data_IF_548911978905
#
_entry.id   IF_548911978905
#
_cell.length_a   1.000
_cell.length_b   1.000
_cell.length_c   1.000
_cell.angle_alpha   90.00
_cell.angle_beta   90.00
_cell.angle_gamma   90.00
#
_symmetry.space_group_name_H-M   'P 1'
#
loop_
_entity.id
_entity.type
_entity.pdbx_description
1 polymer ?
#
# COMPACT_ATOMS: atom_id res chain seq x y z
N UNK A 1 -5.19 69.36 -18.07
CA UNK A 1 -5.73 70.42 -17.27
C UNK A 1 -7.66 69.77 -16.82
N UNK A 2 -8.00 69.10 -15.88
CA UNK A 2 -8.75 68.75 -15.65
C UNK A 2 -10.19 69.08 -14.45
N UNK A 3 -11.54 69.57 -14.95
CA UNK A 3 -11.95 69.87 -13.53
C UNK A 3 -13.22 69.05 -13.97
N UNK A 4 -14.17 68.67 -12.87
CA UNK A 4 -15.05 68.23 -12.72
C UNK A 4 -16.36 68.80 -12.34
N UNK A 5 -17.48 68.95 -12.68
CA UNK A 5 -18.53 69.40 -12.31
C UNK A 5 -20.26 68.06 -12.52
N UNK A 6 -21.10 68.04 -11.73
CA UNK A 6 -22.04 67.30 -12.20
C UNK A 6 -23.28 67.90 -12.06
N UNK A 7 -24.52 66.87 -13.11
CA UNK A 7 -25.81 67.37 -12.48
C UNK A 7 -26.59 66.43 -13.35
N UNK A 8 -27.92 65.97 -13.08
CA UNK A 8 -28.99 65.45 -12.36
C UNK A 8 -29.77 64.76 -13.21
N UNK A 9 -30.70 63.49 -13.81
CA UNK A 9 -31.40 63.07 -13.02
C UNK A 9 -32.66 63.89 -13.33
N UNK A 10 -33.46 62.78 -13.98
CA UNK A 10 -34.58 62.04 -13.43
C UNK A 10 -34.10 60.59 -14.87
N UNK A 11 -34.74 59.88 -14.68
CA UNK A 11 -35.35 58.91 -14.44
C UNK A 11 -35.41 57.31 -14.44
N UNK A 12 -36.29 56.28 -13.53
CA UNK A 12 -37.11 56.10 -12.42
C UNK A 12 -37.86 55.03 -13.12
N UNK A 13 -37.78 53.51 -12.08
CA UNK A 13 -38.49 52.79 -12.34
C UNK A 13 -38.44 51.91 -10.90
N UNK A 14 -39.31 51.66 -10.35
CA UNK A 14 -39.07 50.79 -9.05
C UNK A 14 -40.16 49.33 -9.06
N UNK A 15 -39.28 48.27 -8.80
CA UNK A 15 -39.74 46.88 -8.62
C UNK A 15 -39.65 46.43 -7.29
N UNK A 16 -41.02 45.73 -6.22
CA UNK A 16 -40.73 45.15 -5.11
C UNK A 16 -39.38 44.67 -4.44
N UNK A 17 -38.94 44.47 -3.26
CA UNK A 17 -38.13 43.63 -2.26
C UNK A 17 -38.40 42.33 -2.79
N UNK A 18 -37.13 41.70 -2.97
CA UNK A 18 -37.08 39.76 -2.15
C UNK A 18 -36.03 39.70 -1.02
N UNK A 19 -36.47 40.10 0.00
CA UNK A 19 -34.90 39.63 1.09
C UNK A 19 -34.56 38.09 1.24
N UNK A 20 -34.65 37.50 -0.25
CA UNK A 20 -33.65 35.85 0.21
C UNK A 20 -32.10 36.27 0.24
N UNK A 21 -31.36 36.24 1.38
CA UNK A 21 -30.11 36.02 1.93
C UNK A 21 -30.11 34.62 1.42
N UNK A 22 -28.76 34.11 1.15
CA UNK A 22 -28.79 33.01 0.43
C UNK A 22 -28.48 32.54 2.02
N UNK A 23 -29.44 30.72 2.10
CA UNK A 23 -29.73 29.80 2.89
C UNK A 23 -28.71 28.82 2.90
N UNK A 24 -27.41 29.97 3.77
CA UNK A 24 -26.44 28.92 4.01
C UNK A 24 -27.17 27.84 4.47
N UNK A 25 -27.65 26.68 4.06
CA UNK A 25 -28.16 25.30 4.79
C UNK A 25 -26.59 24.62 4.56
N UNK A 26 -25.71 24.83 5.49
CA UNK A 26 -24.82 24.47 5.86
C UNK A 26 -25.79 22.88 7.02
N UNK A 27 -26.24 22.12 6.33
CA UNK A 27 -26.11 20.63 6.96
C UNK A 27 -24.60 20.24 7.49
N UNK A 28 -24.45 20.07 8.68
CA UNK A 28 -23.30 19.91 9.31
C UNK A 28 -22.52 18.94 8.24
N UNK A 29 -21.32 19.15 8.20
CA UNK A 29 -21.11 18.23 7.23
C UNK A 29 -19.88 17.35 7.96
N UNK A 30 -21.08 16.07 8.07
CA UNK A 30 -20.13 15.23 8.75
C UNK A 30 -18.55 14.86 8.54
N UNK A 31 -18.01 15.10 9.57
CA UNK A 31 -16.05 15.70 9.19
C UNK A 31 -15.72 13.71 8.19
N UNK A 32 -15.56 13.58 7.26
CA UNK A 32 -14.77 12.70 6.43
C UNK A 32 -14.18 11.86 7.86
N UNK A 33 -14.91 10.76 8.43
CA UNK A 33 -14.44 9.99 9.55
C UNK A 33 -12.86 9.59 9.27
N UNK A 34 -12.32 10.44 10.54
CA UNK A 34 -10.70 10.13 10.09
C UNK A 34 -10.21 8.72 10.13
N UNK A 35 -9.32 8.07 9.25
CA UNK A 35 -8.83 7.35 9.33
C UNK A 35 -7.95 7.21 10.40
N UNK A 36 -7.89 6.94 11.10
CA UNK A 36 -6.46 6.11 12.01
C UNK A 36 -5.84 4.99 11.94
N UNK A 37 -4.65 5.05 11.92
CA UNK A 37 -3.97 4.15 11.55
C UNK A 37 -2.79 3.99 12.40
N UNK A 38 -2.12 2.65 12.49
CA UNK A 38 -0.77 2.35 13.34
C UNK A 38 -0.15 3.09 12.93
N UNK A 39 1.58 2.72 12.87
CA UNK A 39 2.47 2.39 12.12
C UNK A 39 3.80 1.88 12.82
N UNK A 40 4.73 1.06 12.17
CA UNK A 40 5.52 0.87 12.85
C UNK A 40 5.59 -1.10 12.96
N UNK A 41 6.35 -1.30 13.96
CA UNK A 41 6.48 -2.60 14.61
C UNK A 41 5.33 -2.83 16.10
N UNK A 42 4.79 -4.34 16.01
CA UNK A 42 3.73 -4.23 17.70
C UNK A 42 4.29 -3.63 18.63
N UNK A 43 5.95 -3.53 18.85
CA UNK A 43 5.67 -2.28 20.16
C UNK A 43 5.18 -0.93 20.17
N UNK A 44 4.46 -0.50 18.98
CA UNK A 44 3.63 1.35 19.06
C UNK A 44 2.65 1.24 18.98
N UNK A 45 2.03 1.89 20.18
CA UNK A 45 0.60 1.68 20.00
C UNK A 45 -0.11 2.97 19.80
N UNK A 46 0.68 3.63 19.28
CA UNK A 46 0.10 5.20 18.54
C UNK A 46 -0.54 4.86 17.60
N UNK A 47 -1.48 5.62 17.25
CA UNK A 47 -2.13 5.99 15.99
C UNK A 47 -2.06 7.20 15.56
N UNK A 48 -1.90 7.56 14.03
CA UNK A 48 -2.09 9.14 13.78
C UNK A 48 -2.72 8.85 12.23
N UNK A 49 -3.55 10.74 11.76
CA UNK A 49 -4.75 10.83 11.06
C UNK A 49 -3.85 10.17 9.76
N UNK A 50 -4.14 9.27 8.41
CA UNK A 50 -3.72 8.68 7.75
C UNK A 50 -4.71 9.27 6.46
N UNK A 51 -5.81 9.99 7.21
CA UNK A 51 -7.10 10.54 6.09
C UNK A 51 -6.29 10.73 4.92
N UNK A 52 -5.60 11.50 4.41
CA UNK A 52 -5.27 12.06 3.32
C UNK A 52 -4.95 10.71 2.33
N UNK A 53 -4.44 9.79 3.09
CA UNK A 53 -4.17 9.08 1.78
C UNK A 53 -4.91 8.10 1.06
N UNK A 54 -6.25 7.96 2.18
CA UNK A 54 -7.70 7.16 1.47
C UNK A 54 -8.73 8.43 0.76
N UNK A 55 -8.37 9.12 1.19
CA UNK A 55 -9.14 10.56 0.23
C UNK A 55 -8.48 10.96 -1.00
N UNK A 56 -7.20 10.81 -1.18
CA UNK A 56 -6.69 10.60 -2.63
C UNK A 56 -6.70 9.39 -3.23
N UNK A 57 -7.22 8.63 -2.63
CA UNK A 57 -7.73 7.20 -3.66
C UNK A 57 -6.60 6.15 -3.71
N UNK A 58 -5.07 6.20 -3.16
CA UNK A 58 -4.46 5.85 -3.03
C UNK A 58 -4.32 4.07 -2.35
N UNK A 59 -5.23 4.24 -1.31
CA UNK A 59 -5.34 3.18 -0.43
C UNK A 59 -6.84 2.89 0.01
N UNK A 60 -7.72 1.75 0.20
CA UNK A 60 -8.52 1.11 -0.07
C UNK A 60 -8.49 0.51 1.04
N UNK A 61 -9.73 0.47 2.28
CA UNK A 61 -9.17 -0.39 3.88
C UNK A 61 -8.94 -1.82 3.23
N UNK A 62 -8.19 -2.91 4.24
CA UNK A 62 -8.25 -3.99 3.79
C UNK A 62 -9.19 -4.54 5.28
N UNK A 63 -10.01 -5.15 5.21
CA UNK A 63 -11.26 -6.19 6.21
C UNK A 63 -10.13 -7.20 6.35
N UNK A 64 -9.99 -7.27 7.80
CA UNK A 64 -9.38 -8.51 8.23
C UNK A 64 -9.80 -9.16 9.87
N UNK A 65 -9.87 -7.81 10.50
CA UNK A 65 -10.84 -7.86 12.01
C UNK A 65 -12.14 -8.69 12.00
N UNK A 66 -12.03 -10.18 13.10
CA UNK A 66 -13.86 -11.31 13.04
C UNK A 66 -14.55 -10.58 12.98
N UNK A 67 -14.84 -9.09 13.12
CA UNK A 67 -16.30 -8.41 12.83
C UNK A 67 -16.74 -7.80 11.51
N UNK A 68 -15.63 -8.13 10.76
CA UNK A 68 -15.57 -7.28 9.34
C UNK A 68 -15.05 -6.09 9.14
N UNK A 69 -14.50 -5.52 10.22
CA UNK A 69 -14.00 -4.33 9.95
C UNK A 69 -12.40 -3.97 9.51
N UNK A 70 -12.64 -2.41 9.08
CA UNK A 70 -11.19 -2.05 8.24
C UNK A 70 -10.33 -2.25 9.27
N UNK A 71 -9.36 -2.91 8.80
CA UNK A 71 -8.28 -3.05 9.94
C UNK A 71 -7.44 -1.26 9.74
N UNK A 72 -6.80 -1.31 10.98
CA UNK A 72 -5.80 0.12 11.35
C UNK A 72 -4.54 0.03 11.43
N UNK A 73 -4.13 -1.32 11.14
CA UNK A 73 -2.39 -1.50 10.81
C UNK A 73 -2.33 -1.98 9.15
N UNK A 74 -2.66 -2.51 8.66
CA UNK A 74 -2.66 -2.62 7.27
C UNK A 74 -3.51 -2.19 6.08
N UNK A 75 -3.48 -1.65 4.56
CA UNK A 75 -4.05 -1.06 3.64
C UNK A 75 -4.28 -1.86 2.72
N UNK A 76 -4.68 -1.95 1.80
CA UNK A 76 -4.57 -2.26 0.11
C UNK A 76 -4.46 -0.74 -0.86
N UNK A 77 -3.24 -1.06 -1.77
CA UNK A 77 -2.84 -0.04 -2.49
C UNK A 77 -3.89 -0.32 -3.30
N UNK A 78 -4.55 0.81 -4.28
CA UNK A 78 -5.45 0.90 -5.16
C UNK A 78 -4.90 0.78 -6.85
N UNK A 79 -3.62 1.24 -6.60
CA UNK A 79 -2.43 0.57 -8.26
C UNK A 79 -0.91 0.51 -7.31
N UNK A 80 -1.07 -0.63 -7.44
CA UNK A 80 0.66 -1.19 -7.15
C UNK A 80 1.62 -0.75 -8.32
N UNK A 81 2.61 0.61 -7.94
CA UNK A 81 3.82 0.23 -9.36
C UNK A 81 4.07 -1.01 -9.81
N UNK A 82 4.15 -1.00 -11.06
CA UNK A 82 5.37 -2.00 -11.56
C UNK A 82 6.38 -2.18 -10.83
N UNK A 83 7.43 -3.34 -11.16
CA UNK A 83 9.30 -3.52 -10.53
C UNK A 83 9.66 -2.27 -11.30
N UNK A 84 10.50 -1.51 -11.50
CA UNK A 84 11.65 -1.54 -12.43
C UNK A 84 12.53 -2.95 -12.59
N UNK A 85 13.67 -2.64 -13.63
CA UNK A 85 14.48 -4.49 -14.24
C UNK A 85 15.83 -4.26 -13.17
N UNK A 86 15.85 -2.71 -12.24
CA UNK A 86 16.84 -2.42 -10.92
C UNK A 86 16.51 -3.07 -9.70
N UNK A 87 14.96 -2.73 -9.49
CA UNK A 87 14.53 -2.95 -8.45
C UNK A 87 14.08 -4.74 -8.29
N UNK A 88 14.26 -5.11 -9.70
CA UNK A 88 13.98 -6.87 -10.11
C UNK A 88 15.42 -7.26 -9.71
N UNK A 89 16.52 -7.06 -9.65
CA UNK A 89 17.91 -7.50 -9.18
C UNK A 89 18.41 -6.82 -8.28
N UNK A 90 17.46 -6.34 -7.29
CA UNK A 90 17.83 -6.44 -5.76
C UNK A 90 17.40 -7.43 -4.89
N UNK A 91 16.25 -8.12 -5.56
CA UNK A 91 15.30 -9.35 -5.22
C UNK A 91 15.85 -10.14 -4.12
N UNK A 92 17.22 -10.87 -5.51
CA UNK A 92 18.19 -11.92 -4.61
C UNK A 92 18.51 -11.14 -2.99
N UNK A 93 19.00 -9.69 -2.57
CA UNK A 93 19.40 -9.55 -1.88
C UNK A 93 18.42 -9.16 -0.63
N UNK A 94 17.31 -8.93 -1.26
CA UNK A 94 15.75 -8.37 -0.18
C UNK A 94 15.80 -9.85 0.50
N UNK A 95 15.46 -10.93 -0.50
CA UNK A 95 15.38 -12.39 -0.03
C UNK A 95 16.37 -12.82 1.27
N UNK A 96 17.53 -12.74 0.59
CA UNK A 96 18.57 -13.22 2.10
C UNK A 96 19.36 -12.41 2.64
N UNK A 97 18.41 -10.86 3.13
CA UNK A 97 18.53 -10.09 4.49
C UNK A 97 17.47 -10.53 4.93
N UNK A 98 16.28 -11.59 4.58
CA UNK A 98 14.97 -12.04 5.40
C UNK A 98 15.10 -13.42 6.10
N UNK A 99 16.05 -14.03 5.31
CA UNK A 99 16.22 -15.64 5.42
C UNK A 99 16.97 -14.68 7.17
N UNK A 100 18.72 -13.94 7.02
CA UNK A 100 19.15 -13.94 7.67
C UNK A 100 18.65 -13.20 9.04
N UNK A 101 17.62 -12.43 8.98
CA UNK A 101 16.90 -12.38 10.09
C UNK A 101 15.77 -13.35 10.62
N UNK A 102 15.91 -14.63 9.88
CA UNK A 102 14.92 -15.70 10.16
C UNK A 102 15.44 -16.75 11.39
N UNK A 103 14.77 -17.54 11.65
CA UNK A 103 15.20 -18.79 12.77
C UNK A 103 15.04 -19.84 11.78
N UNK A 104 15.41 -20.07 10.10
CA UNK A 104 15.45 -21.03 9.63
C UNK A 104 17.13 -21.49 9.07
N UNK A 105 17.63 -22.53 9.77
CA UNK A 105 19.05 -23.27 9.55
C UNK A 105 18.13 -23.99 8.35
N UNK A 106 20.59 -24.28 7.68
CA UNK A 106 20.35 -25.53 6.48
C UNK A 106 19.45 -24.73 5.20
N UNK A 107 19.21 -23.46 4.85
CA UNK A 107 18.92 -22.57 4.09
C UNK A 107 19.93 -21.96 3.29
N UNK A 108 20.72 -22.59 2.36
CA UNK A 108 21.56 -21.58 1.33
C UNK A 108 20.90 -20.43 0.31
N UNK A 109 21.47 -19.40 0.93
CA UNK A 109 20.88 -18.21 -0.30
C UNK A 109 21.96 -17.79 -0.94
N UNK A 110 23.31 -18.02 -0.96
CA UNK A 110 24.32 -17.36 -1.46
C UNK A 110 23.85 -17.79 -3.20
N UNK A 111 23.43 -19.06 -3.39
CA UNK A 111 23.03 -18.99 -4.58
C UNK A 111 22.05 -18.05 -5.84
N UNK A 112 21.12 -17.82 -4.86
CA UNK A 112 20.76 -16.55 -4.85
C UNK A 112 21.62 -15.24 -5.74
N UNK A 113 21.98 -15.18 -5.33
CA UNK A 113 23.04 -14.33 -5.21
C UNK A 113 24.27 -14.30 -6.46
N UNK A 114 24.81 -15.19 -6.47
CA UNK A 114 25.71 -15.91 -7.46
C UNK A 114 25.53 -16.29 -8.81
N UNK A 115 24.02 -16.45 -8.84
CA UNK A 115 23.09 -16.98 -10.12
C UNK A 115 22.07 -16.42 -9.79
N UNK A 116 21.46 -15.24 -10.22
CA UNK A 116 20.26 -14.60 -9.64
C UNK A 116 19.42 -15.34 -10.79
N UNK A 117 18.57 -15.85 -10.67
CA UNK A 117 16.65 -16.44 -11.18
C UNK A 117 16.03 -15.14 -11.82
N UNK A 118 15.27 -15.15 -12.90
CA UNK A 118 15.06 -14.09 -13.08
C UNK A 118 13.28 -14.69 -12.06
N UNK A 119 12.81 -13.57 -11.01
CA UNK A 119 11.92 -13.68 -10.24
C UNK A 119 10.31 -12.71 -10.54
N UNK A 120 10.85 -12.19 -11.43
CA UNK A 120 9.57 -11.06 -11.68
C UNK A 120 8.21 -11.80 -11.59
N UNK A 121 8.01 -12.65 -12.10
CA UNK A 121 6.53 -13.55 -11.84
C UNK A 121 6.35 -14.38 -10.66
N UNK A 122 7.14 -14.40 -9.51
CA UNK A 122 7.08 -14.93 -8.79
C UNK A 122 6.92 -13.97 -7.48
N UNK A 123 6.47 -12.59 -7.77
CA UNK A 123 6.37 -11.68 -6.41
C UNK A 123 4.60 -11.55 -6.82
N UNK A 124 4.02 -11.13 -5.67
CA UNK A 124 2.76 -11.20 -5.90
C UNK A 124 2.68 -9.41 -4.47
N UNK A 125 1.85 -8.76 -4.73
CA UNK A 125 1.33 -7.86 -3.88
C UNK A 125 0.73 -7.93 -2.84
N UNK A 126 0.44 -7.70 -1.24
CA UNK A 126 -0.22 -8.95 -0.30
C UNK A 126 -0.78 -7.22 0.29
N UNK A 127 -0.20 -6.55 0.83
CA UNK A 127 -0.70 -5.04 1.53
C UNK A 127 0.04 -3.94 1.65
N UNK A 128 -0.32 -2.84 2.21
CA UNK A 128 0.46 -2.11 2.55
C UNK A 128 0.42 -1.05 4.20
N UNK A 129 1.28 -1.29 4.52
CA UNK A 129 1.44 -0.42 5.87
C UNK A 129 2.52 0.67 6.12
N UNK A 130 2.49 1.52 7.68
CA UNK A 130 2.86 2.44 7.89
C UNK A 130 4.35 2.61 8.72
N UNK A 131 5.51 2.36 8.44
CA UNK A 131 6.73 2.58 8.84
C UNK A 131 6.72 3.62 10.42
N UNK A 132 6.40 4.38 9.56
CA UNK A 132 6.61 5.75 10.32
C UNK A 132 5.13 6.49 9.77
N UNK A 133 4.42 7.73 10.79
CA UNK A 133 3.88 8.30 9.97
C UNK A 133 3.51 9.21 8.94
N UNK A 134 2.99 8.59 7.78
CA UNK A 134 3.15 9.24 6.33
C UNK A 134 3.97 8.59 5.69
N UNK A 135 4.78 7.74 6.11
CA UNK A 135 5.87 6.96 5.40
C UNK A 135 5.09 5.63 5.09
N UNK A 136 4.76 5.26 4.12
CA UNK A 136 4.01 4.26 3.81
C UNK A 136 5.22 3.06 3.33
N UNK A 137 4.76 2.25 3.06
CA UNK A 137 5.48 0.70 2.29
C UNK A 137 4.32 0.02 2.08
N UNK A 138 4.89 -0.07 0.60
CA UNK A 138 3.97 -1.74 -0.32
C UNK A 138 4.62 -2.89 0.26
N UNK A 139 3.87 -3.98 0.75
CA UNK A 139 4.30 -4.93 0.98
C UNK A 139 4.24 -6.13 0.35
N UNK A 140 4.78 -7.32 0.22
CA UNK A 140 5.13 -8.23 -1.37
C UNK A 140 6.00 -9.73 -0.58
N UNK A 141 4.89 -10.55 -1.57
CA UNK A 141 5.32 -12.30 -1.10
C UNK A 141 6.51 -11.95 -2.32
N UNK A 142 7.42 -12.77 -2.00
CA UNK A 142 8.37 -13.55 -3.05
C UNK A 142 8.28 -15.02 -2.72
N UNK A 143 8.22 -15.46 -4.10
CA UNK A 143 7.62 -16.92 -3.60
C UNK A 143 8.96 -18.05 -4.43
N UNK A 144 10.06 -18.31 -3.51
CA UNK A 144 11.40 -19.35 -3.73
C UNK A 144 11.12 -20.76 -3.76
N UNK A 145 12.10 -21.51 -4.44
CA UNK A 145 12.19 -23.02 -4.34
C UNK A 145 13.41 -23.10 -4.16
N UNK A 146 14.16 -23.22 -2.85
CA UNK A 146 15.49 -23.79 -2.12
C UNK A 146 15.63 -24.73 -2.20
N UNK A 147 16.35 -26.01 -2.35
CA UNK A 147 16.66 -27.54 -1.82
C UNK A 147 15.60 -27.78 -2.08
N UNK A 148 14.52 -27.83 -2.86
CA UNK A 148 13.21 -28.48 -2.57
C UNK A 148 12.40 -27.84 -1.49
N UNK A 149 12.66 -27.36 -0.87
CA UNK A 149 12.09 -26.10 0.21
C UNK A 149 11.26 -25.32 0.00
N UNK A 150 9.82 -25.19 -0.26
CA UNK A 150 9.01 -23.45 -0.27
C UNK A 150 9.14 -22.80 0.58
N UNK A 151 9.06 -21.12 -0.01
CA UNK A 151 9.29 -20.27 0.92
C UNK A 151 8.48 -18.58 0.35
N UNK A 152 7.46 -18.80 1.05
CA UNK A 152 7.03 -17.21 0.93
C UNK A 152 7.58 -16.10 1.74
N UNK A 153 8.66 -15.73 1.06
CA UNK A 153 9.44 -14.29 1.55
C UNK A 153 8.65 -13.02 1.34
N UNK A 154 8.37 -12.44 2.90
CA UNK A 154 8.10 -11.16 2.73
C UNK A 154 8.76 -10.06 2.55
N UNK A 155 9.05 -9.18 1.77
CA UNK A 155 9.77 -7.97 1.51
C UNK A 155 8.89 -6.87 1.50
N UNK A 156 9.38 -5.49 1.64
CA UNK A 156 8.57 -4.39 1.23
C UNK A 156 9.49 -3.64 0.79
N UNK A 157 8.95 -2.33 -0.03
CA UNK A 157 9.68 -0.78 -0.50
C UNK A 157 9.00 0.21 -0.19
N UNK A 158 9.22 1.01 -0.71
CA UNK A 158 8.72 2.57 -0.34
C UNK A 158 7.95 3.05 -1.48
N UNK A 159 7.05 3.63 -1.17
CA UNK A 159 5.51 3.85 -1.92
C UNK A 159 5.85 4.87 -2.41
N UNK A 160 6.87 5.83 -2.58
CA UNK A 160 7.03 7.41 -2.98
C UNK A 160 7.79 7.33 -4.16
N UNK A 161 9.12 6.48 -3.88
CA UNK A 161 10.05 6.53 -4.64
C UNK A 161 9.97 4.74 -5.25
N UNK A 162 9.15 4.44 -4.71
CA UNK A 162 9.17 2.48 -5.10
C UNK A 162 10.82 1.72 -5.28
N UNK A 163 11.60 2.41 -4.13
CA UNK A 163 13.03 1.65 -3.85
C UNK A 163 13.28 1.84 -2.29
N UNK A 164 14.30 1.16 -2.44
CA UNK A 164 14.99 0.37 -0.51
C UNK A 164 14.23 -0.86 -0.60
N UNK A 165 14.41 -1.81 -1.12
CA UNK A 165 13.69 -3.28 -1.01
C UNK A 165 14.57 -3.89 0.32
N UNK A 166 13.83 -3.89 1.17
CA UNK A 166 13.93 -4.79 2.31
C UNK A 166 13.26 -5.83 2.58
N UNK A 167 14.13 -6.72 3.35
CA UNK A 167 13.79 -8.33 3.79
C UNK A 167 12.99 -7.94 5.06
N UNK A 168 11.50 -8.67 5.51
CA UNK A 168 10.84 -8.30 6.45
C UNK A 168 11.08 -10.20 7.32
N UNK A 169 10.78 -10.65 6.52
CA UNK A 169 10.45 -11.96 7.39
C UNK A 169 10.09 -13.31 5.95
N UNK A 170 10.81 -14.55 6.50
CA UNK A 170 10.30 -15.58 5.95
C UNK A 170 9.40 -16.75 6.62
N UNK A 171 8.25 -17.25 5.62
CA UNK A 171 7.54 -17.87 6.03
C UNK A 171 7.94 -19.84 5.21
N UNK A 172 8.41 -20.60 5.44
CA UNK A 172 8.29 -22.26 5.12
C UNK A 172 6.85 -22.36 5.00
N UNK A 173 6.52 -22.68 3.20
CA UNK A 173 5.27 -23.28 3.29
C UNK A 173 5.35 -24.82 2.95
N UNK A 174 4.63 -25.45 3.99
CA UNK A 174 4.35 -26.85 4.07
C UNK A 174 3.24 -27.47 4.61
N UNK A 175 2.63 -28.74 4.70
CA UNK A 175 1.93 -29.11 5.01
C UNK A 175 0.51 -28.54 4.61
N UNK A 176 -0.43 -29.24 5.21
CA UNK A 176 -2.10 -28.27 4.41
C UNK A 176 -2.57 -26.98 5.11
N UNK A 177 -2.06 -26.88 6.61
CA UNK A 177 -2.67 -25.67 6.83
C UNK A 177 -3.40 -24.51 6.09
N UNK A 178 -4.39 -24.40 6.71
CA UNK A 178 -5.39 -23.76 6.29
C UNK A 178 -4.74 -22.11 6.19
N UNK A 179 -3.92 -21.24 6.78
CA UNK A 179 -3.77 -20.10 6.90
C UNK A 179 -2.39 -19.76 5.76
N UNK A 180 -1.72 -21.01 4.88
CA UNK A 180 -0.85 -20.93 4.09
C UNK A 180 -2.00 -21.12 2.63
N UNK A 181 -2.87 -21.70 2.54
CA UNK A 181 -3.75 -21.85 1.32
C UNK A 181 -3.30 -21.03 0.19
N UNK A 182 -3.82 -19.57 0.25
CA UNK A 182 -3.39 -18.81 -0.91
C UNK A 182 -1.77 -18.62 -1.69
N UNK A 183 -0.97 -19.23 -0.34
CA UNK A 183 0.61 -19.43 -0.61
C UNK A 183 0.63 -20.61 -1.63
N UNK A 184 0.17 -21.63 -1.00
CA UNK A 184 0.17 -23.09 -1.59
C UNK A 184 -0.50 -22.75 -3.57
N UNK A 185 -1.36 -21.91 -3.48
CA UNK A 185 -2.10 -21.58 -4.52
C UNK A 185 -1.33 -20.74 -5.45
N UNK A 186 -0.46 -19.85 -4.77
CA UNK A 186 0.42 -18.79 -5.82
C UNK A 186 1.16 -19.66 -6.34
N UNK A 187 2.23 -21.04 -5.33
CA UNK A 187 2.72 -21.84 -5.80
C UNK A 187 2.65 -22.56 -7.18
N UNK A 188 1.52 -22.94 -7.03
CA UNK A 188 0.59 -23.55 -7.93
C UNK A 188 0.10 -22.89 -9.49
N UNK A 189 -0.03 -21.73 -9.38
CA UNK A 189 -0.37 -21.05 -10.18
C UNK A 189 1.38 -20.88 -10.66
N UNK A 190 2.63 -20.17 -10.28
CA UNK A 190 3.67 -20.03 -10.25
C UNK A 190 4.21 -21.23 -11.49
N UNK A 191 4.25 -22.68 -10.84
CA UNK A 191 4.58 -23.82 -11.64
C UNK A 191 3.60 -24.34 -12.85
N UNK A 192 2.61 -23.83 -13.03
CA UNK A 192 1.86 -23.94 -14.06
C UNK A 192 2.13 -22.85 -14.89
N UNK A 193 2.95 -21.54 -14.86
CA UNK A 193 3.18 -20.79 -15.78
C UNK A 193 4.98 -21.37 -16.20
N UNK A 194 5.43 -21.87 -15.39
CA UNK A 194 7.26 -22.05 -15.49
C UNK A 194 7.08 -23.87 -16.20
N UNK A 195 6.02 -24.14 -16.22
CA UNK A 195 5.85 -25.31 -16.95
C UNK A 195 5.10 -25.26 -18.85
N UNK A 196 4.91 -23.87 -18.79
CA UNK A 196 4.62 -23.32 -19.88
C UNK A 196 5.36 -22.87 -20.97
N UNK A 197 7.03 -22.50 -20.06
CA UNK A 197 7.71 -21.64 -20.42
C UNK A 197 9.12 -22.76 -20.64
N UNK A 198 8.71 -23.83 -21.13
CA UNK A 198 10.07 -24.84 -21.28
C UNK A 198 8.89 -25.78 -22.41
#
# INVERSE_FOLDING_TARGET
MNPRIKKLLRCAAIAALLAAGPNLNAKGGEMPKKMMMYYGGFEIEEMFDASQWFTRGMYRTRNIEADGGASNVTMLRSQPKPFTREQLSELPYAAAEAFDASHLEDVDTEALILNPPNLGHRIRYAYSAFAEPNKPEDYYYLYLDLAGRRFAVTFSRDVQTGDNLTGKAVKEISGDYASQAEHRKAFAEIDAFERKAR
#
